data_IF_427977093403
#
_entry.id   IF_427977093403
#
_cell.length_a   1.000
_cell.length_b   1.000
_cell.length_c   1.000
_cell.angle_alpha   90.00
_cell.angle_beta   90.00
_cell.angle_gamma   90.00
#
_symmetry.space_group_name_H-M   'P 1'
#
loop_
_entity.id
_entity.type
_entity.pdbx_description
1 polymer ?
#
# COMPACT_ATOMS: atom_id res chain seq x y z
N UNK A 1 -25.47 -71.41 -9.38
CA UNK A 1 -24.99 -70.48 -8.32
C UNK A 1 -23.78 -69.67 -9.38
N UNK A 2 -22.71 -69.93 -10.41
CA UNK A 2 -22.04 -69.33 -11.01
C UNK A 2 -22.60 -67.90 -11.25
N UNK A 3 -23.93 -67.97 -11.85
CA UNK A 3 -24.96 -66.26 -12.57
C UNK A 3 -24.92 -65.54 -11.43
N UNK A 4 -25.70 -66.06 -10.18
CA UNK A 4 -25.83 -65.28 -8.87
C UNK A 4 -24.42 -64.84 -8.07
N UNK A 5 -22.98 -65.42 -8.88
CA UNK A 5 -21.89 -64.78 -7.88
C UNK A 5 -21.67 -63.75 -9.16
N UNK A 6 -21.69 -63.61 -10.37
CA UNK A 6 -21.46 -62.90 -11.17
C UNK A 6 -22.49 -61.39 -11.23
N UNK A 7 -23.59 -61.74 -10.81
CA UNK A 7 -24.93 -60.36 -10.39
C UNK A 7 -23.73 -59.39 -9.12
N UNK A 8 -23.88 -60.45 -8.50
CA UNK A 8 -22.97 -59.85 -6.59
C UNK A 8 -22.01 -59.44 -7.23
N UNK A 9 -21.15 -59.79 -8.23
CA UNK A 9 -19.63 -59.00 -8.30
C UNK A 9 -19.60 -57.74 -9.25
N UNK A 10 -20.73 -57.79 -9.84
CA UNK A 10 -21.31 -56.47 -10.54
C UNK A 10 -21.66 -55.56 -9.83
N UNK A 11 -22.54 -55.29 -9.15
CA UNK A 11 -23.09 -54.49 -7.65
C UNK A 11 -22.06 -53.92 -6.95
N UNK A 12 -21.14 -54.53 -6.25
CA UNK A 12 -19.96 -54.43 -5.90
C UNK A 12 -19.02 -53.72 -6.80
N UNK A 13 -18.59 -53.57 -7.67
CA UNK A 13 -18.01 -52.46 -8.86
C UNK A 13 -18.52 -51.55 -8.81
N UNK A 14 -19.86 -51.34 -9.05
CA UNK A 14 -21.10 -50.49 -9.32
C UNK A 14 -20.59 -49.38 -8.31
N UNK A 15 -20.55 -50.13 -6.75
CA UNK A 15 -20.60 -48.70 -5.34
C UNK A 15 -19.20 -48.18 -5.51
N UNK A 16 -18.07 -49.29 -5.87
CA UNK A 16 -16.52 -48.77 -5.73
C UNK A 16 -16.52 -47.24 -7.16
N UNK A 17 -17.49 -47.13 -8.08
CA UNK A 17 -17.51 -46.00 -8.94
C UNK A 17 -18.49 -45.03 -8.95
N UNK A 18 -19.63 -45.29 -7.70
CA UNK A 18 -20.32 -44.02 -7.28
C UNK A 18 -19.52 -43.51 -6.16
N UNK A 19 -18.40 -44.73 -5.34
CA UNK A 19 -17.76 -43.53 -4.40
C UNK A 19 -16.56 -42.90 -4.91
N UNK A 20 -16.07 -43.37 -5.93
CA UNK A 20 -15.06 -42.47 -6.87
C UNK A 20 -15.62 -40.71 -6.94
N UNK A 21 -16.83 -41.05 -7.92
CA UNK A 21 -17.26 -39.68 -8.61
C UNK A 21 -18.03 -38.74 -7.26
N UNK A 22 -18.55 -39.54 -6.16
CA UNK A 22 -19.01 -39.01 -4.74
C UNK A 22 -17.88 -38.26 -4.15
N UNK A 23 -16.53 -38.33 -4.65
CA UNK A 23 -15.13 -37.94 -4.06
C UNK A 23 -14.50 -36.94 -4.78
N UNK A 24 -15.15 -36.47 -5.92
CA UNK A 24 -14.98 -35.53 -6.28
C UNK A 24 -15.89 -34.24 -6.15
N UNK A 25 -16.63 -34.06 -5.35
CA UNK A 25 -17.38 -32.87 -4.70
C UNK A 25 -15.91 -31.83 -4.15
N UNK A 26 -16.24 -30.73 -5.16
CA UNK A 26 -16.01 -29.51 -4.73
C UNK A 26 -14.67 -28.92 -4.11
N UNK A 27 -13.69 -28.66 -5.05
CA UNK A 27 -12.57 -27.86 -4.87
C UNK A 27 -13.45 -26.51 -4.43
N UNK A 28 -13.44 -25.87 -3.83
CA UNK A 28 -14.03 -24.81 -3.17
C UNK A 28 -13.25 -23.81 -4.62
N UNK A 29 -13.68 -23.43 -5.45
CA UNK A 29 -13.51 -21.77 -5.97
C UNK A 29 -13.31 -21.02 -4.44
N UNK A 30 -11.40 -21.49 -4.83
CA UNK A 30 -11.34 -19.94 -3.74
C UNK A 30 -11.40 -18.97 -4.31
N UNK A 31 -12.09 -17.99 -4.21
CA UNK A 31 -12.03 -16.58 -3.92
C UNK A 31 -10.80 -15.90 -4.60
N UNK A 32 -10.52 -16.37 -5.58
CA UNK A 32 -9.30 -15.31 -6.12
C UNK A 32 -9.96 -13.92 -6.30
N UNK A 33 -9.77 -13.08 -5.44
CA UNK A 33 -9.68 -11.78 -5.48
C UNK A 33 -8.83 -11.37 -7.14
N UNK A 34 -9.70 -11.58 -7.80
CA UNK A 34 -8.97 -10.80 -9.21
C UNK A 34 -8.51 -9.49 -8.57
N UNK A 35 -7.36 -8.98 -8.04
CA UNK A 35 -6.81 -7.69 -7.83
C UNK A 35 -7.34 -6.70 -9.32
N UNK A 36 -8.42 -6.51 -9.44
CA UNK A 36 -9.29 -5.18 -9.83
C UNK A 36 -7.76 -4.93 -10.30
N UNK A 37 -7.16 -4.33 -10.90
CA UNK A 37 -5.39 -3.37 -11.16
C UNK A 37 -6.27 -2.22 -11.13
N UNK A 38 -6.39 -1.31 -9.67
CA UNK A 38 -6.81 -0.08 -9.79
C UNK A 38 -5.66 0.54 -10.32
N UNK A 39 -5.96 0.87 -11.72
CA UNK A 39 -5.27 1.75 -12.87
C UNK A 39 -6.29 3.19 -12.26
N UNK A 40 -6.38 3.83 -11.17
CA UNK A 40 -6.62 4.78 -10.15
C UNK A 40 -5.15 5.32 -10.75
N UNK A 41 -5.28 5.64 -11.62
CA UNK A 41 -3.65 7.29 -11.60
C UNK A 41 -3.35 7.50 -10.27
N UNK A 42 -2.62 7.37 -9.69
CA UNK A 42 -2.27 8.08 -8.28
C UNK A 42 -1.95 9.54 -8.94
N UNK A 43 -2.96 10.42 -8.16
CA UNK A 43 -2.57 11.97 -8.17
C UNK A 43 -1.89 12.50 -7.27
N UNK A 44 -1.17 13.15 -7.58
CA UNK A 44 0.24 13.49 -7.09
C UNK A 44 -0.48 14.34 -5.97
N UNK A 45 -0.22 14.30 -4.75
CA UNK A 45 -0.39 15.49 -3.15
C UNK A 45 -0.29 16.80 -3.98
N UNK A 46 -0.84 17.68 -2.91
CA UNK A 46 -0.77 18.98 -3.31
C UNK A 46 0.02 19.34 -2.28
N UNK A 47 0.50 20.81 -2.77
CA UNK A 47 1.63 21.53 -2.13
C UNK A 47 1.22 21.91 -0.69
N UNK A 48 0.01 22.07 -0.69
CA UNK A 48 -1.13 22.30 1.08
C UNK A 48 -0.76 20.54 1.60
N UNK A 49 -1.00 19.80 1.36
CA UNK A 49 -1.00 18.50 1.81
C UNK A 49 0.78 18.53 2.30
N UNK A 50 1.83 18.99 0.80
CA UNK A 50 3.06 18.58 1.75
C UNK A 50 3.65 19.60 2.53
N UNK A 51 2.58 20.67 3.02
CA UNK A 51 3.24 21.61 4.09
C UNK A 51 2.24 21.00 5.04
N UNK A 52 1.74 20.00 5.27
CA UNK A 52 0.70 19.42 6.17
C UNK A 52 1.67 18.34 6.90
N UNK A 53 2.64 17.52 5.49
CA UNK A 53 3.45 16.34 6.18
C UNK A 53 4.74 17.15 7.18
N UNK A 54 4.89 18.58 6.67
CA UNK A 54 6.04 18.96 7.14
C UNK A 54 5.50 19.23 8.54
N UNK A 55 4.80 20.37 8.70
CA UNK A 55 4.12 20.12 9.98
C UNK A 55 4.28 19.15 11.15
N UNK A 56 3.81 17.87 9.75
CA UNK A 56 3.47 16.74 10.93
C UNK A 56 4.81 16.01 11.47
N UNK A 57 5.82 15.99 11.05
CA UNK A 57 6.90 15.88 11.31
C UNK A 57 7.60 16.93 12.16
N UNK A 58 7.51 18.13 12.13
CA UNK A 58 8.55 19.22 12.94
C UNK A 58 7.50 19.87 13.35
N UNK A 59 6.21 19.85 13.72
CA UNK A 59 5.44 20.59 14.05
C UNK A 59 5.40 22.43 14.13
N UNK A 60 5.06 23.01 15.47
CA UNK A 60 5.40 24.91 14.98
C UNK A 60 6.49 25.35 15.24
N UNK A 61 7.77 24.54 14.73
CA UNK A 61 9.08 24.16 14.97
C UNK A 61 9.87 25.21 13.32
N UNK A 62 8.93 25.08 12.72
CA UNK A 62 9.09 25.37 11.51
C UNK A 62 7.82 25.80 10.79
N UNK A 63 8.19 27.46 9.77
CA UNK A 63 7.78 27.69 9.27
C UNK A 63 7.59 27.65 7.88
N UNK A 64 6.54 27.16 6.91
CA UNK A 64 6.78 26.81 5.93
C UNK A 64 5.71 26.90 4.74
N UNK A 65 5.45 27.63 4.06
CA UNK A 65 4.51 28.08 3.04
C UNK A 65 4.92 27.38 1.78
N UNK A 66 3.52 27.12 0.75
CA UNK A 66 3.37 26.58 -0.52
C UNK A 66 4.06 27.47 -1.39
N UNK A 67 4.56 28.60 -1.57
CA UNK A 67 5.37 29.11 -2.15
C UNK A 67 7.02 28.78 -1.93
N UNK A 68 7.58 28.26 -1.06
CA UNK A 68 8.71 27.77 -0.77
C UNK A 68 9.04 26.49 -0.82
N UNK A 69 7.75 25.77 -1.50
CA UNK A 69 7.58 24.15 -2.14
C UNK A 69 8.22 24.04 -3.96
N UNK A 70 9.28 23.48 -3.99
CA UNK A 70 9.54 23.49 -5.72
C UNK A 70 9.26 22.22 -5.93
N UNK A 71 8.52 22.27 -7.00
CA UNK A 71 8.41 20.76 -7.98
C UNK A 71 9.27 20.46 -8.67
N UNK A 72 10.36 19.43 -8.27
CA UNK A 72 12.01 18.98 -9.41
C UNK A 72 10.73 17.10 -9.72
N UNK A 73 10.39 17.15 -10.97
CA UNK A 73 10.25 15.90 -11.01
C UNK A 73 9.30 15.36 -10.31
N UNK A 74 9.13 14.05 -9.59
CA UNK A 74 7.97 13.19 -8.92
C UNK A 74 8.43 14.05 -7.81
N UNK A 75 8.89 14.85 -7.05
CA UNK A 75 9.34 15.17 -6.19
C UNK A 75 8.86 16.94 -5.66
N UNK A 76 8.64 17.23 -4.47
CA UNK A 76 8.54 18.24 -3.84
C UNK A 76 10.27 18.49 -3.11
N UNK A 77 10.58 19.80 -3.19
CA UNK A 77 11.85 20.27 -2.71
C UNK A 77 11.93 21.30 -1.98
N UNK A 78 12.27 21.30 -0.70
CA UNK A 78 11.84 22.81 0.21
C UNK A 78 13.56 22.69 1.67
N UNK A 79 13.86 24.01 1.49
CA UNK A 79 14.69 24.03 2.63
C UNK A 79 14.18 24.81 3.99
N UNK A 80 14.15 23.93 5.01
CA UNK A 80 13.87 23.92 6.28
C UNK A 80 14.31 24.94 6.94
N UNK A 81 13.93 25.68 8.00
CA UNK A 81 14.15 26.41 9.42
C UNK A 81 13.63 26.50 10.37
N UNK A 82 14.43 26.37 11.46
CA UNK A 82 13.75 26.12 12.49
C UNK A 82 14.23 27.68 13.34
N UNK A 83 13.30 28.11 14.06
CA UNK A 83 13.62 29.41 14.80
C UNK A 83 14.14 28.62 16.84
N UNK A 84 14.88 28.81 16.60
CA UNK A 84 15.63 28.76 17.86
C UNK A 84 15.98 30.10 19.44
N UNK A 85 15.05 30.10 19.68
CA UNK A 85 14.72 31.43 20.57
C UNK A 85 15.48 31.14 21.93
N UNK A 86 16.45 32.20 21.57
CA UNK A 86 17.67 32.18 23.22
C UNK A 86 17.30 33.52 24.12
N UNK A 87 17.81 33.86 25.52
CA UNK A 87 17.44 34.84 26.40
C UNK A 87 16.67 36.22 25.91
N UNK A 88 17.58 36.53 24.49
CA UNK A 88 17.79 38.02 23.90
C UNK A 88 17.32 37.91 22.52
N UNK A 89 17.28 36.52 21.74
CA UNK A 89 17.25 36.95 20.37
C UNK A 89 16.53 35.62 19.57
N UNK A 90 15.86 35.45 18.98
CA UNK A 90 15.36 34.66 18.10
C UNK A 90 16.63 34.65 16.70
N UNK A 91 16.75 33.56 16.54
CA UNK A 91 17.82 33.08 15.38
C UNK A 91 16.75 31.40 14.28
N UNK A 92 17.22 31.59 13.23
CA UNK A 92 16.67 30.81 11.99
C UNK A 92 17.73 30.11 11.92
N UNK A 93 18.08 28.71 11.99
CA UNK A 93 18.48 27.32 11.54
C UNK A 93 18.13 26.58 10.87
N UNK A 94 19.30 26.64 8.93
CA UNK A 94 18.50 25.58 8.51
C UNK A 94 18.62 24.11 9.23
N UNK A 95 17.83 23.59 8.99
CA UNK A 95 17.80 21.82 9.08
C UNK A 95 18.20 21.16 7.54
N UNK A 96 18.56 21.89 6.82
CA UNK A 96 18.54 21.21 5.39
C UNK A 96 17.54 21.14 4.59
N UNK A 97 17.77 20.65 3.26
CA UNK A 97 16.77 20.27 2.18
C UNK A 97 15.88 19.18 2.23
N UNK A 98 14.63 19.09 2.48
CA UNK A 98 14.02 18.34 2.37
C UNK A 98 13.13 17.73 0.93
N UNK A 99 13.36 16.51 0.82
CA UNK A 99 12.25 16.06 -0.68
C UNK A 99 10.80 15.40 -0.24
N UNK A 100 9.90 15.06 -0.56
CA UNK A 100 8.86 15.01 -0.73
C UNK A 100 8.54 14.25 -1.58
N UNK A 101 7.66 12.75 -1.55
CA UNK A 101 7.50 12.34 -2.56
C UNK A 101 6.11 12.50 -3.29
N UNK A 102 5.90 13.08 -4.58
CA UNK A 102 4.78 13.39 -4.67
C UNK A 102 3.31 12.38 -4.86
N UNK A 103 3.51 10.99 -4.93
CA UNK A 103 2.57 10.33 -4.60
C UNK A 103 2.51 9.44 -3.49
N UNK A 104 3.46 9.36 -2.62
CA UNK A 104 3.59 8.70 -1.30
C UNK A 104 3.71 9.58 0.26
N UNK A 105 3.76 10.86 -0.29
CA UNK A 105 3.98 11.52 0.91
C UNK A 105 5.48 11.71 2.10
N UNK A 106 6.18 10.36 1.17
CA UNK A 106 7.75 10.06 2.09
C UNK A 106 8.26 11.02 1.96
N UNK A 107 8.64 11.90 3.10
CA UNK A 107 9.84 12.72 3.88
C UNK A 107 11.42 12.28 3.94
N UNK A 108 12.13 12.90 3.22
CA UNK A 108 13.35 12.84 3.17
C UNK A 108 14.36 13.91 3.23
N UNK A 109 15.86 13.88 3.94
CA UNK A 109 16.69 15.32 4.38
C UNK A 109 17.81 14.49 2.69
N UNK A 110 17.91 15.44 1.99
CA UNK A 110 19.04 15.76 0.99
C UNK A 110 19.98 16.42 1.28
N UNK A 111 21.15 15.89 2.03
CA UNK A 111 22.45 16.61 2.30
C UNK A 111 23.21 17.00 0.90
#
# INVERSE_FOLDING_TARGET
MKKKIIIGMLLIIAIIIAIIIASKKDEKDGVYFTDKTYNKEINPISKETAVNIIKAEYGDLVTVNKDDIKKVGDKYKVELFITINDEEHSHKKSIGVHEIDIYTGDMKIVN
#
